data_IF_673941305511
#
_entry.id   IF_673941305511
#
_cell.length_a   1.000
_cell.length_b   1.000
_cell.length_c   1.000
_cell.angle_alpha   90.00
_cell.angle_beta   90.00
_cell.angle_gamma   90.00
#
_symmetry.space_group_name_H-M   'P 1'
#
loop_
_entity.id
_entity.type
_entity.pdbx_description
1 polymer ?
#
# COMPACT_ATOMS: atom_id res chain seq x y z
N UNK A 1 -25.00 -57.78 4.93
CA UNK A 1 -26.31 -56.85 5.21
C UNK A 1 -25.33 -55.14 4.71
N UNK A 2 -25.60 -54.84 3.42
CA UNK A 2 -24.79 -53.50 3.20
C UNK A 2 -25.34 -52.16 3.46
N UNK A 3 -24.61 -51.54 3.81
CA UNK A 3 -25.05 -50.45 4.10
C UNK A 3 -24.48 -49.28 3.15
N UNK A 4 -25.45 -48.51 1.62
CA UNK A 4 -24.75 -47.79 1.17
C UNK A 4 -24.80 -46.44 1.82
N UNK A 5 -23.18 -45.88 1.29
CA UNK A 5 -23.31 -44.41 1.89
C UNK A 5 -24.24 -43.45 0.51
N UNK A 6 -25.55 -43.05 0.69
CA UNK A 6 -25.51 -41.85 0.22
C UNK A 6 -24.52 -40.66 -0.05
N UNK A 7 -23.84 -40.99 -1.43
CA UNK A 7 -23.17 -39.00 -2.05
C UNK A 7 -24.71 -38.36 -2.37
N UNK A 8 -24.36 -37.75 -1.23
CA UNK A 8 -25.37 -35.81 -1.07
C UNK A 8 -24.22 -34.96 -2.39
N UNK A 9 -24.51 -35.41 -3.71
CA UNK A 9 -23.83 -34.27 -4.55
C UNK A 9 -24.81 -32.82 -4.51
N UNK A 10 -24.12 -32.10 -4.08
CA UNK A 10 -24.55 -30.70 -4.62
C UNK A 10 -24.95 -30.25 -5.86
N UNK A 11 -26.55 -30.65 -6.00
CA UNK A 11 -27.01 -29.93 -7.30
C UNK A 11 -26.50 -28.43 -8.00
N UNK A 12 -25.70 -28.68 -8.76
CA UNK A 12 -25.74 -27.67 -9.75
C UNK A 12 -26.57 -26.82 -10.03
N UNK A 13 -26.69 -25.26 -9.49
CA UNK A 13 -28.26 -25.16 -10.27
C UNK A 13 -28.00 -24.59 -11.43
N UNK A 14 -29.24 -24.83 -12.12
CA UNK A 14 -29.53 -24.54 -13.48
C UNK A 14 -28.59 -23.13 -14.20
N UNK A 15 -27.98 -23.32 -15.02
CA UNK A 15 -26.92 -22.44 -15.94
C UNK A 15 -28.60 -22.04 -16.66
N UNK A 16 -28.67 -20.73 -16.36
CA UNK A 16 -30.27 -20.22 -17.24
C UNK A 16 -28.83 -19.57 -18.10
N UNK A 17 -29.43 -20.31 -19.90
CA UNK A 17 -28.62 -19.67 -21.04
C UNK A 17 -29.67 -18.47 -21.12
N UNK A 18 -29.36 -17.38 -20.63
CA UNK A 18 -29.52 -15.96 -20.84
C UNK A 18 -29.32 -15.57 -22.81
N UNK A 19 -28.79 -16.66 -23.72
CA UNK A 19 -29.13 -16.52 -25.21
C UNK A 19 -30.69 -16.50 -25.61
N UNK A 20 -30.88 -15.35 -26.18
CA UNK A 20 -31.98 -15.00 -26.83
C UNK A 20 -33.33 -13.97 -26.56
N UNK A 21 -33.18 -13.35 -25.19
CA UNK A 21 -34.15 -12.35 -25.31
C UNK A 21 -33.32 -10.98 -25.87
N UNK A 22 -34.08 -10.47 -26.63
CA UNK A 22 -34.19 -8.95 -26.95
C UNK A 22 -33.58 -8.15 -26.25
N UNK A 23 -32.63 -7.44 -25.87
CA UNK A 23 -32.73 -6.48 -24.28
C UNK A 23 -33.58 -5.84 -24.77
N UNK A 24 -34.62 -5.19 -24.28
CA UNK A 24 -35.72 -3.95 -24.48
C UNK A 24 -34.63 -2.70 -24.82
N UNK A 25 -35.00 -1.76 -25.81
CA UNK A 25 -33.95 -0.63 -25.95
C UNK A 25 -34.84 0.09 -24.78
N UNK A 26 -33.83 -0.18 -23.91
CA UNK A 26 -33.55 0.61 -22.60
C UNK A 26 -33.99 2.22 -22.86
N UNK A 27 -33.84 2.79 -24.13
CA UNK A 27 -34.19 4.29 -24.32
C UNK A 27 -35.45 4.89 -24.60
N UNK A 28 -36.66 4.11 -24.72
CA UNK A 28 -38.41 4.17 -24.31
C UNK A 28 -38.27 4.74 -23.31
N UNK A 29 -38.62 5.31 -22.64
CA UNK A 29 -39.07 6.17 -21.29
C UNK A 29 -38.31 6.79 -20.34
N UNK A 30 -37.27 6.62 -20.35
CA UNK A 30 -35.98 7.65 -19.71
C UNK A 30 -36.31 9.16 -20.62
N UNK A 31 -36.65 9.71 -19.97
CA UNK A 31 -36.50 11.62 -20.18
C UNK A 31 -35.09 11.83 -20.48
N UNK A 32 -34.73 13.42 -20.60
CA UNK A 32 -33.30 13.21 -21.88
C UNK A 32 -32.12 12.71 -20.46
N UNK A 33 -31.09 11.62 -21.09
CA UNK A 33 -29.87 11.66 -19.53
C UNK A 33 -29.78 12.57 -18.76
N UNK A 34 -29.61 12.68 -17.71
CA UNK A 34 -28.59 13.92 -17.07
C UNK A 34 -27.98 14.37 -17.34
N UNK A 35 -27.20 15.70 -17.53
CA UNK A 35 -25.28 15.80 -18.27
C UNK A 35 -24.90 14.94 -17.71
N UNK A 36 -25.20 14.69 -16.46
CA UNK A 36 -23.84 13.41 -15.27
C UNK A 36 -23.66 12.42 -16.11
N UNK A 37 -24.39 11.86 -16.68
CA UNK A 37 -24.68 10.53 -17.19
C UNK A 37 -24.29 10.58 -18.95
N UNK A 38 -23.99 11.48 -19.43
CA UNK A 38 -23.47 11.71 -20.68
C UNK A 38 -21.98 10.59 -20.86
N UNK A 39 -21.97 10.14 -21.97
CA UNK A 39 -20.36 10.06 -22.13
C UNK A 39 -19.67 11.13 -22.50
N UNK A 40 -18.86 11.28 -21.40
CA UNK A 40 -17.47 11.67 -20.78
C UNK A 40 -16.78 12.16 -22.55
N UNK A 41 -17.39 12.32 -24.25
CA UNK A 41 -15.85 12.67 -24.78
C UNK A 41 -15.22 13.00 -24.60
N UNK A 42 -13.51 12.56 -24.45
CA UNK A 42 -12.64 12.29 -23.75
C UNK A 42 -12.19 13.31 -22.29
N UNK A 43 -12.39 12.43 -21.40
CA UNK A 43 -11.57 13.06 -20.33
C UNK A 43 -10.49 12.51 -19.83
N UNK A 44 -9.92 13.29 -20.48
CA UNK A 44 -8.42 13.49 -20.42
C UNK A 44 -7.89 13.76 -18.65
N UNK A 45 -7.61 12.78 -17.59
CA UNK A 45 -7.11 13.44 -16.57
C UNK A 45 -6.13 14.68 -16.11
N UNK A 46 -6.69 15.58 -16.02
CA UNK A 46 -5.59 16.46 -15.97
C UNK A 46 -4.89 16.37 -14.28
N UNK A 47 -3.85 16.20 -14.27
CA UNK A 47 -2.88 15.79 -12.87
C UNK A 47 -2.40 17.37 -12.89
N UNK A 48 -3.23 17.14 -11.54
CA UNK A 48 -3.03 19.00 -10.87
C UNK A 48 -1.75 19.42 -10.36
N UNK A 49 -1.68 20.48 -10.57
CA UNK A 49 -0.11 20.91 -10.73
C UNK A 49 -0.12 20.32 -8.89
N UNK A 50 1.49 19.58 -8.60
CA UNK A 50 1.86 19.11 -7.16
C UNK A 50 1.84 20.98 -5.96
N UNK A 51 1.11 21.09 -5.17
CA UNK A 51 1.03 21.78 -4.19
C UNK A 51 2.33 22.10 -3.84
N UNK A 52 3.44 23.22 -3.56
CA UNK A 52 4.54 23.88 -2.99
C UNK A 52 3.93 22.80 -1.73
N UNK A 53 5.51 22.13 -1.38
CA UNK A 53 5.23 22.24 -0.15
C UNK A 53 6.14 22.96 1.46
N UNK A 54 4.90 23.20 2.09
CA UNK A 54 5.85 23.92 3.45
C UNK A 54 6.89 23.70 3.75
N UNK A 55 7.73 22.68 4.12
CA UNK A 55 8.79 22.17 4.57
C UNK A 55 9.56 21.18 3.30
N UNK A 56 9.52 22.17 1.81
CA UNK A 56 9.92 21.86 0.52
C UNK A 56 11.75 21.41 0.98
N UNK A 57 12.11 21.10 0.01
CA UNK A 57 13.80 21.52 -0.32
C UNK A 57 14.85 20.59 0.32
N UNK A 58 14.60 19.84 1.40
CA UNK A 58 15.24 19.06 1.80
C UNK A 58 15.87 18.24 1.16
N UNK A 59 17.16 18.20 1.06
CA UNK A 59 18.29 16.59 0.54
C UNK A 59 18.08 15.35 1.60
N UNK A 60 17.45 13.94 0.79
CA UNK A 60 17.85 12.88 1.37
C UNK A 60 19.47 12.61 1.33
N UNK A 61 19.75 12.01 2.74
CA UNK A 61 21.04 12.22 2.76
C UNK A 61 21.49 10.88 3.70
N UNK A 62 21.86 9.85 3.33
CA UNK A 62 22.27 8.38 4.30
C UNK A 62 23.51 8.89 5.03
N UNK A 63 23.66 8.61 6.24
CA UNK A 63 24.50 8.73 7.38
C UNK A 63 24.71 7.34 7.83
N UNK A 64 26.22 6.87 7.17
CA UNK A 64 26.21 5.58 7.51
C UNK A 64 28.03 5.53 7.11
N UNK A 65 28.53 4.42 8.03
CA UNK A 65 30.03 3.66 8.40
C UNK A 65 30.40 3.02 7.34
N UNK A 66 29.22 2.58 6.26
CA UNK A 66 29.47 1.35 5.42
C UNK A 66 29.57 1.94 4.17
N UNK A 67 30.25 1.82 3.74
CA UNK A 67 30.83 1.88 1.97
C UNK A 67 30.17 0.79 1.13
N UNK A 68 29.33 1.21 0.09
CA UNK A 68 29.14 0.29 -1.07
C UNK A 68 30.36 -0.91 -1.48
N UNK A 69 30.45 -2.01 -1.16
CA UNK A 69 31.67 -3.35 -1.60
C UNK A 69 30.92 -4.33 -2.85
N UNK A 70 31.50 -4.89 -3.32
CA UNK A 70 31.41 -5.67 -4.22
C UNK A 70 30.50 -5.46 -5.49
N UNK A 71 29.63 -6.03 -5.59
CA UNK A 71 28.40 -5.87 -6.36
C UNK A 71 27.64 -4.71 -6.48
N UNK A 72 27.94 -4.02 -4.88
CA UNK A 72 26.77 -2.92 -4.77
C UNK A 72 26.86 -1.55 -5.62
N UNK A 73 28.31 -1.44 -5.68
CA UNK A 73 28.30 -0.08 -6.88
C UNK A 73 28.04 -0.44 -8.15
N UNK A 74 27.32 -1.30 -8.64
CA UNK A 74 27.26 -1.61 -9.93
C UNK A 74 25.75 -1.56 -9.64
N UNK A 75 25.05 -2.14 -9.05
CA UNK A 75 23.49 -2.33 -9.04
C UNK A 75 23.13 -1.10 -8.63
N UNK A 76 23.67 -0.46 -7.54
CA UNK A 76 23.25 1.23 -7.36
C UNK A 76 23.41 2.15 -8.62
N UNK A 77 24.44 2.31 -9.39
CA UNK A 77 24.37 2.63 -10.42
C UNK A 77 23.07 2.35 -11.84
N UNK A 78 23.20 0.81 -11.87
CA UNK A 78 22.36 0.25 -12.74
C UNK A 78 20.71 0.51 -12.22
N UNK A 79 20.50 0.42 -11.26
CA UNK A 79 19.24 0.93 -10.58
C UNK A 79 18.39 2.51 -10.92
N UNK A 80 19.81 3.23 -10.60
CA UNK A 80 19.26 4.82 -10.32
C UNK A 80 19.27 5.00 -12.12
N UNK A 81 19.97 4.27 -12.82
CA UNK A 81 19.74 4.43 -14.68
C UNK A 81 18.54 4.27 -15.02
N UNK A 82 18.14 3.37 -14.02
CA UNK A 82 16.67 2.52 -14.65
C UNK A 82 15.91 3.22 -14.45
N UNK A 83 15.89 4.26 -12.96
CA UNK A 83 15.11 4.91 -12.11
C UNK A 83 14.91 6.26 -13.32
N UNK A 84 16.36 7.00 -14.13
CA UNK A 84 15.98 8.20 -14.91
C UNK A 84 15.84 7.56 -15.79
N UNK A 85 15.51 6.11 -16.46
CA UNK A 85 15.26 6.25 -18.04
C UNK A 85 13.83 6.18 -17.76
N UNK A 86 13.17 5.86 -16.52
CA UNK A 86 12.05 5.98 -16.25
C UNK A 86 11.18 4.76 -16.55
N UNK A 87 12.14 3.26 -16.12
CA UNK A 87 11.68 1.81 -16.34
C UNK A 87 11.07 2.27 -15.09
N UNK A 88 9.68 0.90 -15.63
CA UNK A 88 8.51 1.21 -14.58
C UNK A 88 8.99 -0.06 -13.67
N UNK A 89 9.94 -1.10 -13.88
CA UNK A 89 9.90 -2.57 -13.21
C UNK A 89 11.23 -2.64 -12.87
N UNK A 90 12.16 -2.93 -11.81
CA UNK A 90 13.49 -3.33 -11.95
C UNK A 90 13.52 -4.21 -10.58
N UNK A 91 14.65 -5.42 -10.44
CA UNK A 91 14.59 -6.23 -9.83
C UNK A 91 16.15 -6.36 -8.86
N UNK A 92 16.33 -6.03 -7.35
CA UNK A 92 17.46 -6.14 -7.06
C UNK A 92 17.96 -7.42 -6.29
N UNK A 93 18.51 -8.73 -6.71
CA UNK A 93 18.67 -10.16 -6.22
C UNK A 93 19.86 -10.34 -5.95
N UNK A 94 19.58 -10.91 -4.38
CA UNK A 94 20.52 -10.52 -3.19
C UNK A 94 20.18 -11.81 -2.23
N UNK A 95 21.32 -12.53 -1.36
CA UNK A 95 21.17 -13.23 -0.64
C UNK A 95 20.70 -12.40 0.70
N UNK A 96 20.47 -13.20 1.60
CA UNK A 96 20.46 -12.51 2.69
C UNK A 96 21.50 -11.64 3.25
N UNK A 97 21.45 -10.92 4.19
CA UNK A 97 22.50 -9.99 4.71
C UNK A 97 23.63 -9.79 3.75
N UNK A 98 23.60 -9.37 2.24
CA UNK A 98 24.35 -9.31 0.91
C UNK A 98 24.08 -6.96 1.40
N UNK A 99 23.31 -6.52 1.87
CA UNK A 99 23.21 -5.51 2.26
C UNK A 99 22.12 -4.93 1.27
N UNK A 100 21.26 -5.38 0.74
CA UNK A 100 20.34 -4.60 -0.07
C UNK A 100 19.34 -3.78 0.61
N UNK A 101 19.38 -3.53 1.82
CA UNK A 101 18.76 -2.53 2.29
C UNK A 101 19.42 -1.08 2.07
N UNK A 102 20.67 -1.29 2.49
CA UNK A 102 21.52 -0.05 1.99
C UNK A 102 21.84 0.35 0.98
N UNK A 103 21.77 -0.64 -0.36
CA UNK A 103 22.11 -0.49 -1.40
C UNK A 103 20.77 0.67 -2.05
N UNK A 104 19.39 -0.08 -1.24
CA UNK A 104 17.96 0.59 -1.75
C UNK A 104 18.26 1.84 -0.94
N UNK A 105 18.81 2.63 0.26
CA UNK A 105 18.98 3.85 0.68
C UNK A 105 20.21 4.84 -0.11
N UNK A 106 20.94 4.04 -0.73
CA UNK A 106 21.85 4.93 -2.03
C UNK A 106 21.33 4.80 -3.24
N UNK A 107 19.97 4.38 -3.26
CA UNK A 107 19.50 4.67 -4.87
C UNK A 107 18.70 5.89 -4.19
N UNK A 108 17.94 5.67 -3.15
CA UNK A 108 17.27 6.53 -2.84
C UNK A 108 17.81 7.87 -3.03
N UNK A 109 18.80 8.13 -1.91
CA UNK A 109 19.60 9.25 -1.93
C UNK A 109 20.21 10.21 -3.25
N UNK A 110 20.61 8.91 -4.32
CA UNK A 110 21.05 9.34 -5.77
C UNK A 110 20.00 9.69 -6.36
N UNK A 111 18.79 9.05 -6.17
CA UNK A 111 17.16 10.04 -7.37
C UNK A 111 16.92 10.65 -6.31
N UNK A 112 17.44 11.11 -4.91
CA UNK A 112 16.27 12.68 -4.44
C UNK A 112 14.81 12.10 -4.47
N UNK A 113 14.21 11.07 -4.51
CA UNK A 113 12.74 11.41 -4.71
C UNK A 113 12.13 10.89 -3.17
N UNK A 114 10.42 10.60 -2.97
CA UNK A 114 10.08 10.13 -1.72
C UNK A 114 9.74 8.66 -1.94
N UNK A 115 10.32 7.93 -1.03
CA UNK A 115 10.04 6.39 -1.32
C UNK A 115 8.85 6.25 -0.15
N UNK A 116 8.50 4.52 -0.72
CA UNK A 116 7.41 4.09 -0.59
C UNK A 116 7.94 2.91 -0.17
N UNK A 117 8.52 2.16 0.62
CA UNK A 117 8.73 0.56 0.93
C UNK A 117 7.87 -0.32 1.61
N UNK A 118 7.11 -1.22 0.69
CA UNK A 118 5.96 -1.87 1.05
C UNK A 118 7.04 -3.40 1.34
N UNK A 119 6.60 -3.80 2.82
CA UNK A 119 6.74 -4.82 3.22
C UNK A 119 5.62 -6.23 3.36
N UNK A 120 5.46 -7.10 3.68
CA UNK A 120 4.44 -8.27 3.22
C UNK A 120 3.86 -8.33 4.74
N UNK A 121 4.51 -7.87 5.84
CA UNK A 121 3.96 -8.06 6.94
C UNK A 121 4.86 -6.67 7.81
N UNK A 122 4.12 -6.56 9.09
CA UNK A 122 4.27 -5.55 10.02
C UNK A 122 5.70 -5.65 10.64
N UNK A 123 6.04 -6.87 10.84
CA UNK A 123 7.32 -7.01 11.18
C UNK A 123 8.30 -6.75 11.12
N UNK A 124 8.42 -7.22 9.39
CA UNK A 124 9.07 -6.41 8.52
C UNK A 124 9.35 -4.80 8.25
N UNK A 125 8.43 -4.54 7.88
CA UNK A 125 7.77 -3.27 8.28
C UNK A 125 8.68 -2.75 9.32
N UNK A 126 8.59 -2.73 10.09
CA UNK A 126 9.33 -2.26 11.37
C UNK A 126 10.98 -2.19 11.66
N UNK A 127 11.65 -3.72 11.58
CA UNK A 127 12.39 -3.92 11.01
C UNK A 127 13.48 -2.55 10.19
N UNK A 128 12.33 -2.80 8.81
CA UNK A 128 13.08 -1.77 7.76
C UNK A 128 13.04 -0.39 8.45
N UNK A 129 11.71 -0.01 9.04
CA UNK A 129 11.91 1.49 9.49
C UNK A 129 12.81 1.64 10.51
N UNK A 130 13.36 0.76 11.29
CA UNK A 130 14.78 1.27 12.11
C UNK A 130 15.94 1.19 11.06
N UNK A 131 16.00 0.21 10.48
CA UNK A 131 16.93 0.38 9.20
C UNK A 131 17.14 1.58 8.37
N UNK A 132 15.85 2.03 7.75
CA UNK A 132 15.88 3.25 7.36
C UNK A 132 15.77 4.19 7.95
N UNK A 133 15.51 4.47 9.27
CA UNK A 133 15.58 5.82 10.11
C UNK A 133 17.36 5.61 10.31
N UNK A 134 18.15 4.62 10.77
CA UNK A 134 19.51 5.12 10.90
C UNK A 134 19.99 5.20 9.76
N UNK A 135 19.30 4.78 8.70
CA UNK A 135 20.48 5.61 7.16
C UNK A 135 20.15 7.18 7.06
N UNK A 136 18.66 7.63 7.37
CA UNK A 136 18.40 8.64 7.15
C UNK A 136 17.77 9.71 8.81
N UNK A 137 18.54 9.84 9.46
CA UNK A 137 18.53 10.73 10.64
C UNK A 137 18.09 11.94 10.55
N UNK A 138 17.97 12.34 9.16
CA UNK A 138 18.03 13.67 9.53
C UNK A 138 16.57 14.18 7.98
N UNK A 139 16.17 12.79 7.69
CA UNK A 139 15.39 12.95 6.99
C UNK A 139 13.98 12.19 7.68
N UNK A 140 12.65 12.89 6.63
CA UNK A 140 11.29 12.01 6.98
C UNK A 140 11.00 10.51 7.65
N UNK A 141 11.46 9.44 7.89
CA UNK A 141 10.88 8.27 7.87
C UNK A 141 10.31 7.70 8.68
N UNK A 142 9.40 7.34 7.67
CA UNK A 142 7.47 7.06 8.73
C UNK A 142 7.20 5.67 8.51
N UNK A 143 6.52 5.33 9.47
CA UNK A 143 6.04 4.05 9.29
C UNK A 143 4.58 4.04 9.40
N UNK A 144 3.85 3.39 8.45
CA UNK A 144 2.60 3.33 8.18
C UNK A 144 2.12 1.69 7.78
N UNK A 145 1.24 1.33 8.54
CA UNK A 145 0.49 0.01 8.96
C UNK A 145 -0.38 0.20 9.27
N UNK A 146 -1.16 -1.18 8.93
CA UNK A 146 -2.83 -1.10 9.68
C UNK A 146 -3.13 -0.89 10.73
N UNK A 147 -4.26 -0.35 11.24
CA UNK A 147 -4.68 -0.25 12.66
C UNK A 147 -4.44 -1.53 13.78
N UNK A 148 -4.83 -2.22 13.03
CA UNK A 148 -5.15 -3.93 13.79
C UNK A 148 -3.71 -4.03 14.25
N UNK A 149 -3.75 -4.27 15.56
CA UNK A 149 -2.86 -4.59 15.96
C UNK A 149 -2.87 -6.27 16.06
N UNK A 150 -4.01 -6.72 16.98
CA UNK A 150 -4.26 -8.03 17.43
C UNK A 150 -5.91 -8.18 16.65
N UNK A 151 -5.81 -9.73 16.44
CA UNK A 151 -7.03 -10.30 15.88
C UNK A 151 -7.24 -11.18 16.96
N UNK A 152 -8.12 -11.20 17.76
CA UNK A 152 -8.78 -12.15 18.73
C UNK A 152 -10.16 -12.81 17.51
N UNK A 153 -9.71 -13.93 17.08
CA UNK A 153 -11.01 -14.71 16.72
C UNK A 153 -11.89 -14.90 16.89
N UNK A 154 -13.00 -14.87 16.98
CA UNK A 154 -14.20 -15.39 17.57
C UNK A 154 -13.71 -17.05 17.96
N UNK A 155 -14.18 -17.16 19.32
CA UNK A 155 -13.88 -18.88 20.00
C UNK A 155 -15.07 -19.05 20.86
N UNK A 156 -15.54 -19.82 20.52
CA UNK A 156 -16.41 -20.93 21.50
C UNK A 156 -15.80 -22.08 22.75
N UNK A 157 -15.75 -21.54 23.59
CA UNK A 157 -15.04 -22.34 24.73
C UNK A 157 -16.51 -23.10 25.78
N UNK A 158 -16.59 -24.52 24.96
CA UNK A 158 -17.72 -25.16 25.41
C UNK A 158 -17.80 -25.93 26.71
N UNK A 159 -16.31 -25.73 27.26
CA UNK A 159 -15.84 -26.32 28.87
C UNK A 159 -16.37 -25.21 29.71
N UNK A 160 -16.85 -23.70 29.48
CA UNK A 160 -17.04 -23.08 30.17
C UNK A 160 -18.19 -21.91 29.85
N UNK A 161 -18.91 -22.74 28.90
CA UNK A 161 -19.70 -22.16 28.21
C UNK A 161 -19.43 -20.65 27.84
N UNK A 162 -18.36 -20.41 27.22
CA UNK A 162 -17.85 -18.96 26.82
C UNK A 162 -17.73 -18.33 25.42
N UNK A 163 -18.22 -17.34 25.05
CA UNK A 163 -18.61 -16.52 23.69
C UNK A 163 -17.45 -16.00 23.66
N UNK A 164 -15.87 -16.03 23.05
CA UNK A 164 -15.04 -15.10 23.28
C UNK A 164 -15.61 -14.07 21.63
N UNK A 165 -15.85 -12.81 22.03
CA UNK A 165 -16.09 -11.76 20.58
C UNK A 165 -14.76 -11.81 20.05
N UNK A 166 -14.88 -11.46 18.73
CA UNK A 166 -13.89 -10.61 18.13
C UNK A 166 -13.93 -9.61 18.71
N UNK A 167 -12.51 -9.09 19.33
CA UNK A 167 -12.20 -7.91 19.51
C UNK A 167 -11.22 -7.72 18.96
N UNK A 168 -11.41 -6.01 18.40
CA UNK A 168 -10.53 -5.19 17.29
C UNK A 168 -9.98 -4.36 18.53
N UNK A 169 -9.03 -3.78 19.03
CA UNK A 169 -8.52 -2.91 19.80
C UNK A 169 -7.99 -1.49 18.81
N UNK A 170 -8.34 -0.35 18.93
CA UNK A 170 -7.31 0.59 17.68
C UNK A 170 -6.24 0.42 18.35
N UNK A 171 -4.96 1.03 17.88
CA UNK A 171 -3.78 1.10 18.54
C UNK A 171 -3.90 2.92 18.35
N UNK A 172 -3.75 3.77 19.73
CA UNK A 172 -3.60 4.90 19.55
C UNK A 172 -2.81 5.09 18.76
N UNK A 173 -1.22 4.46 18.84
CA UNK A 173 0.22 5.10 18.81
C UNK A 173 0.37 4.43 16.82
N UNK A 174 -0.32 3.61 16.60
CA UNK A 174 0.00 3.17 15.14
C UNK A 174 -1.05 4.61 14.21
N UNK A 175 -2.07 5.14 15.19
CA UNK A 175 -2.76 6.17 14.75
C UNK A 175 -2.08 7.47 14.33
N UNK A 176 -1.28 7.75 15.66
CA UNK A 176 -0.61 8.82 15.37
C UNK A 176 0.86 9.15 14.37
N UNK A 177 1.12 7.75 14.42
CA UNK A 177 2.37 7.45 13.00
C UNK A 177 1.75 7.65 11.88
N UNK A 178 0.42 6.97 11.41
CA UNK A 178 -0.17 7.12 10.29
C UNK A 178 -0.67 8.38 9.99
N UNK A 179 -1.27 9.63 11.28
CA UNK A 179 -1.18 11.29 10.71
C UNK A 179 0.39 11.74 10.39
N UNK A 180 1.44 11.24 11.41
CA UNK A 180 2.92 11.37 10.95
C UNK A 180 3.17 11.44 9.80
N UNK A 181 3.20 10.32 9.13
CA UNK A 181 3.37 9.73 7.51
C UNK A 181 2.64 10.45 7.03
N UNK A 182 1.06 10.79 6.66
CA UNK A 182 0.14 11.66 6.04
C UNK A 182 0.98 13.39 5.89
N UNK A 183 1.07 13.67 7.51
CA UNK A 183 1.86 15.10 7.55
C UNK A 183 2.98 15.47 6.78
N UNK A 184 3.99 14.35 6.74
CA UNK A 184 5.37 14.71 6.12
C UNK A 184 5.28 14.65 4.65
N UNK A 185 4.31 13.64 4.04
CA UNK A 185 4.05 13.51 2.89
C UNK A 185 3.72 14.99 2.25
N UNK A 186 2.60 15.36 2.89
CA UNK A 186 1.84 16.77 2.51
C UNK A 186 3.13 17.99 2.62
N UNK A 187 3.99 17.40 3.77
CA UNK A 187 4.95 19.02 4.20
C UNK A 187 6.24 18.67 2.74
N UNK A 188 6.62 17.60 3.48
CA UNK A 188 8.28 17.48 3.21
C UNK A 188 8.30 17.24 1.89
N UNK A 189 9.45 16.82 1.52
CA UNK A 189 10.24 16.39 -0.07
C UNK A 189 11.32 15.53 0.32
N UNK A 190 11.61 15.15 1.31
CA UNK A 190 12.86 14.21 1.92
C UNK A 190 12.00 13.13 2.83
N UNK A 191 10.73 12.75 2.39
CA UNK A 191 9.79 11.67 2.94
C UNK A 191 10.60 9.68 2.32
N UNK A 192 10.56 9.32 3.46
CA UNK A 192 10.42 7.53 2.82
C UNK A 192 9.75 6.62 4.18
N UNK A 193 8.30 6.40 3.22
CA UNK A 193 7.16 5.66 4.02
C UNK A 193 7.44 3.97 3.75
N UNK A 194 8.03 3.44 5.36
CA UNK A 194 7.86 1.92 5.03
C UNK A 194 6.19 1.50 6.08
N UNK A 195 5.78 0.50 4.82
CA UNK A 195 4.72 0.67 5.18
C UNK A 195 4.12 -1.44 5.14
N UNK A 196 3.20 -1.64 6.03
CA UNK A 196 2.66 -2.77 5.50
C UNK A 196 2.28 -3.27 4.35
N UNK A 197 1.95 -4.47 3.40
CA UNK A 197 0.97 -4.46 2.40
C UNK A 197 -0.35 -4.12 2.77
N UNK A 198 -0.61 -4.82 4.30
CA UNK A 198 -2.20 -4.85 4.46
C UNK A 198 -2.88 -3.43 4.32
N UNK A 199 -2.20 -2.63 4.45
CA UNK A 199 -2.17 -1.19 3.94
C UNK A 199 -3.10 -0.57 2.75
N UNK A 200 -2.74 -1.37 1.59
CA UNK A 200 -3.12 -1.44 0.37
C UNK A 200 -4.69 -1.04 0.94
N UNK A 201 -5.52 -2.45 1.73
CA UNK A 201 -6.66 -1.85 2.35
C UNK A 201 -6.97 -0.97 2.43
N UNK A 202 -7.49 0.13 1.99
CA UNK A 202 -7.57 1.64 2.61
C UNK A 202 -9.10 1.71 2.58
N UNK A 203 -9.55 2.26 3.99
CA UNK A 203 -11.12 2.50 4.62
C UNK A 203 -10.76 4.54 4.48
N UNK A 204 -11.35 4.56 3.75
CA UNK A 204 -11.71 5.97 3.44
C UNK A 204 -11.12 6.55 1.63
N UNK A 205 -11.76 7.42 1.17
CA UNK A 205 -11.24 8.57 0.36
C UNK A 205 -10.56 9.40 0.37
N UNK A 206 -9.38 9.57 -0.62
CA UNK A 206 -8.52 10.38 -0.48
C UNK A 206 -8.74 11.78 -0.30
N UNK A 207 -9.93 12.13 -0.67
CA UNK A 207 -10.38 13.73 -0.72
C UNK A 207 -10.78 13.75 1.01
N UNK A 208 -11.37 12.36 1.65
CA UNK A 208 -11.79 12.94 2.79
C UNK A 208 -10.27 13.10 3.56
N UNK A 209 -9.94 12.16 3.28
CA UNK A 209 -8.55 12.19 4.47
C UNK A 209 -7.83 13.68 3.94
N UNK A 210 -7.43 14.62 2.69
CA UNK A 210 -6.90 15.61 2.78
C UNK A 210 -7.34 16.70 2.86
N UNK A 211 -9.06 16.73 2.96
CA UNK A 211 -9.65 17.59 3.76
C UNK A 211 -9.50 17.87 5.48
N UNK A 212 -9.07 16.69 6.20
CA UNK A 212 -8.72 16.79 7.24
C UNK A 212 -7.05 17.21 7.56
N UNK A 213 -6.50 17.61 6.83
CA UNK A 213 -5.32 17.81 6.98
C UNK A 213 -5.36 19.25 6.91
N UNK A 214 -5.04 20.18 8.13
CA UNK A 214 -5.25 21.66 8.31
C UNK A 214 -3.82 22.48 8.06
#
# INVERSE_FOLDING_TARGET
MGHSRQDGGFAEAPQARLEGLPLPAITEGLGPLRPEFLPLESFTPVKPPKPEKSDGGRRLNVVSEYEPKGDQPTAIAELVQGVSALERDQVLLGVTGSGKTFTMAKVIEATQRPALILAPNKTLAAQLYGEFQSFFPENAVEYFVSYYDYYTPEAYVPRSDTYIEKESSINEQIDRMRHSATRSLLERDDVVVVASVSCIYGIGDVETYSAMAF
#
